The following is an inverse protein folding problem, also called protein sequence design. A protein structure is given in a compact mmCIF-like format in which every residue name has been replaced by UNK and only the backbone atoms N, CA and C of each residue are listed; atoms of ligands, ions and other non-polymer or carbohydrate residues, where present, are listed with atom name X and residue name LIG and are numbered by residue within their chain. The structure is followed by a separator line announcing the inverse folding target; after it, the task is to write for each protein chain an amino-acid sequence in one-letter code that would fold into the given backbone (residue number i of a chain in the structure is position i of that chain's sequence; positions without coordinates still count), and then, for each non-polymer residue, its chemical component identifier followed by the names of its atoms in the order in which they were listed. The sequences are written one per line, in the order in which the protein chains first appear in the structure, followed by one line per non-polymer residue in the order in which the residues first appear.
data_IF_468810005580
#
_entry.id   IF_468810005580
#
_cell.length_a   1.000
_cell.length_b   1.000
_cell.length_c   1.000
_cell.angle_alpha   90.00
_cell.angle_beta   90.00
_cell.angle_gamma   90.00
#
_symmetry.space_group_name_H-M   'P 1'
#
loop_
_entity.id
_entity.type
_entity.pdbx_description
1 polymer ?
#
# COMPACT_ATOMS: atom_id res chain seq x y z
N UNK A 1 0.96 -8.59 19.05
CA UNK A 1 -0.18 -7.73 18.66
C UNK A 1 -1.10 -8.58 19.75
N UNK A 2 -1.61 -8.15 20.77
CA UNK A 2 -2.32 -8.05 21.45
C UNK A 2 -3.93 -7.41 21.61
N UNK A 3 -5.03 -7.98 21.32
CA UNK A 3 -5.97 -6.83 21.29
C UNK A 3 -6.26 -5.75 22.37
N UNK A 4 -5.42 -5.58 22.86
CA UNK A 4 -4.95 -3.90 23.79
C UNK A 4 -4.03 -2.82 23.31
N UNK A 5 -3.24 -3.58 21.96
CA UNK A 5 -2.16 -2.74 21.58
C UNK A 5 -2.94 -1.69 20.74
N UNK A 6 -3.09 -0.51 21.50
CA UNK A 6 -3.40 0.82 20.43
C UNK A 6 -2.72 0.84 18.67
N UNK A 7 -1.93 0.45 18.41
CA UNK A 7 -1.46 0.32 16.70
C UNK A 7 -1.98 -0.59 16.07
N UNK A 8 -2.97 -1.83 16.75
CA UNK A 8 -3.75 -2.34 16.53
C UNK A 8 -5.26 -2.73 16.70
N UNK A 9 -5.96 -3.24 15.23
CA UNK A 9 -7.42 -3.17 15.31
C UNK A 9 -7.82 -4.04 14.48
N UNK A 10 -8.71 -5.53 15.37
CA UNK A 10 -9.17 -6.50 15.06
C UNK A 10 -10.28 -6.57 14.64
N UNK A 11 -11.02 -6.79 13.30
CA UNK A 11 -12.46 -6.77 13.28
C UNK A 11 -12.28 -8.38 12.83
N UNK A 12 -13.87 -8.79 13.44
CA UNK A 12 -13.54 -10.40 13.14
C UNK A 12 -15.10 -10.34 12.79
N UNK A 13 -15.38 -11.23 11.34
CA UNK A 13 -17.15 -11.47 11.09
C UNK A 13 -17.52 -12.24 12.02
N UNK A 14 -18.59 -12.14 11.71
CA UNK A 14 -19.56 -13.41 12.32
C UNK A 14 -19.45 -14.56 11.79
N UNK A 15 -19.25 -14.82 10.31
CA UNK A 15 -18.92 -16.40 10.13
C UNK A 15 -17.53 -16.10 9.42
N UNK A 16 -16.26 -16.73 10.11
CA UNK A 16 -14.98 -16.23 9.00
C UNK A 16 -14.96 -17.13 7.58
N UNK A 17 -14.67 -16.91 6.59
CA UNK A 17 -14.55 -17.77 5.32
C UNK A 17 -12.90 -17.82 5.31
N UNK A 18 -11.94 -18.30 6.33
CA UNK A 18 -11.10 -18.55 6.18
C UNK A 18 -9.93 -17.77 6.12
N UNK A 19 -10.06 -16.52 5.04
CA UNK A 19 -9.36 -15.35 4.85
C UNK A 19 -8.96 -14.46 6.11
N UNK A 20 -7.64 -14.23 5.80
CA UNK A 20 -7.27 -12.57 6.98
C UNK A 20 -6.40 -11.91 6.05
N UNK A 21 -6.99 -10.69 6.44
CA UNK A 21 -6.01 -9.69 5.37
C UNK A 21 -5.29 -8.53 7.08
N UNK A 22 -4.52 -8.05 6.33
CA UNK A 22 -3.61 -7.26 7.26
C UNK A 22 -3.77 -6.20 6.09
N UNK A 23 -4.49 -5.22 7.07
CA UNK A 23 -4.61 -3.66 6.39
C UNK A 23 -3.94 -2.63 6.73
N UNK A 24 -2.92 -1.66 5.90
CA UNK A 24 -1.73 -1.10 6.43
C UNK A 24 -2.51 0.64 5.42
N UNK A 25 -2.28 1.18 6.25
CA UNK A 25 -3.13 3.01 5.75
C UNK A 25 -1.43 3.10 4.93
N UNK A 26 -1.70 4.40 4.29
CA UNK A 26 -0.43 5.14 3.85
C UNK A 26 0.44 6.30 4.40
N UNK A 27 0.81 7.44 4.50
CA UNK A 27 1.77 8.07 4.95
C UNK A 27 1.13 9.04 6.33
N UNK A 28 -0.70 8.48 6.42
CA UNK A 28 -1.06 9.30 7.59
C UNK A 28 -0.86 8.76 8.86
N UNK A 29 0.04 7.54 8.85
CA UNK A 29 0.02 7.16 10.04
C UNK A 29 -0.86 6.19 10.75
N UNK A 30 -2.36 6.30 10.31
CA UNK A 30 -3.43 6.23 10.51
C UNK A 30 -3.87 4.51 10.76
N UNK A 31 -4.65 4.10 11.81
CA UNK A 31 -4.88 2.88 11.75
C UNK A 31 -6.06 2.78 10.96
N UNK A 32 -6.62 2.02 9.90
CA UNK A 32 -7.53 1.66 8.62
C UNK A 32 -8.63 1.34 9.10
N UNK A 33 -9.29 1.48 10.28
CA UNK A 33 -10.66 0.62 11.13
C UNK A 33 -11.52 0.92 10.27
N UNK A 34 -12.26 1.28 9.40
CA UNK A 34 -13.29 1.66 8.65
C UNK A 34 -13.49 0.89 7.45
N UNK A 35 -11.50 0.47 6.80
CA UNK A 35 -11.56 -0.85 5.60
C UNK A 35 -11.49 -2.12 6.26
N UNK A 36 -11.12 -2.30 7.92
CA UNK A 36 -11.31 -3.40 8.49
C UNK A 36 -12.34 -3.96 8.84
N UNK A 37 -13.33 -2.83 9.19
CA UNK A 37 -14.99 -2.94 9.66
C UNK A 37 -15.62 -3.81 8.37
N UNK A 38 -15.19 -2.83 7.34
CA UNK A 38 -16.12 -3.27 6.12
C UNK A 38 -15.34 -4.86 5.20
N UNK A 39 -14.41 -4.95 6.04
CA UNK A 39 -13.80 -6.58 5.11
C UNK A 39 -14.24 -7.65 5.96
N UNK A 40 -14.73 -7.06 7.67
CA UNK A 40 -14.89 -7.92 8.29
C UNK A 40 -16.76 -8.21 7.90
N UNK A 41 -17.72 -7.10 7.57
CA UNK A 41 -18.52 -7.21 7.48
C UNK A 41 -19.03 -8.02 6.08
N UNK A 42 -18.02 -8.36 5.44
CA UNK A 42 -17.99 -9.62 4.57
C UNK A 42 -17.25 -10.83 4.67
N UNK A 43 -17.29 -11.13 5.55
CA UNK A 43 -16.78 -12.40 6.32
C UNK A 43 -15.45 -12.42 6.47
N UNK A 44 -14.50 -11.84 6.10
CA UNK A 44 -13.02 -11.38 6.07
C UNK A 44 -12.21 -11.16 7.85
N UNK A 45 -11.71 -12.02 8.26
CA UNK A 45 -10.54 -11.66 9.63
C UNK A 45 -9.55 -10.67 8.79
N UNK A 46 -10.11 -8.89 9.43
CA UNK A 46 -8.64 -7.67 8.92
C UNK A 46 -8.37 -7.68 10.45
N UNK A 47 -6.75 -7.57 10.07
CA UNK A 47 -5.88 -6.50 11.19
C UNK A 47 -5.64 -5.53 10.51
N UNK A 48 -6.18 -4.06 10.64
CA UNK A 48 -5.73 -2.86 10.76
C UNK A 48 -4.55 -2.73 11.58
N UNK A 49 -3.35 -2.85 10.93
CA UNK A 49 -2.27 -2.10 11.33
C UNK A 49 -1.43 -0.62 11.43
N UNK A 50 -1.19 -0.12 12.59
CA UNK A 50 -0.18 1.31 12.63
C UNK A 50 0.82 0.97 12.43
N UNK A 51 1.55 1.35 11.71
CA UNK A 51 3.37 0.46 11.63
C UNK A 51 4.24 2.26 12.07
N UNK A 52 3.83 3.63 12.16
CA UNK A 52 4.36 4.50 12.22
C UNK A 52 3.73 5.35 13.14
N UNK A 53 3.84 6.46 13.50
CA UNK A 53 3.01 7.66 14.35
C UNK A 53 2.31 7.40 15.65
N UNK A 54 2.29 6.15 16.07
CA UNK A 54 1.77 5.24 17.30
C UNK A 54 2.73 5.29 18.60
N UNK A 55 2.25 4.97 19.50
CA UNK A 55 2.64 4.70 20.57
C UNK A 55 3.79 3.55 20.74
N UNK A 56 5.05 3.75 20.93
CA UNK A 56 6.30 3.14 21.02
C UNK A 56 6.61 2.96 19.47
N UNK A 57 6.33 3.54 18.43
CA UNK A 57 6.28 3.29 17.03
C UNK A 57 7.08 4.46 16.69
N UNK A 58 8.28 4.61 15.52
CA UNK A 58 8.86 5.73 14.80
C UNK A 58 7.86 6.76 14.55
N UNK A 59 8.28 7.96 14.81
CA UNK A 59 7.29 9.09 14.60
C UNK A 59 6.95 9.01 13.10
N UNK A 60 8.07 9.13 12.48
CA UNK A 60 7.95 8.85 11.09
C UNK A 60 8.03 7.65 10.09
N UNK A 61 7.59 7.23 9.01
CA UNK A 61 7.88 6.09 8.49
C UNK A 61 9.60 5.93 7.60
N UNK A 62 10.69 6.00 8.51
CA UNK A 62 12.44 5.53 8.31
C UNK A 62 12.70 4.60 8.41
N UNK A 63 13.62 3.81 8.51
CA UNK A 63 13.77 2.17 8.22
C UNK A 63 12.71 1.44 9.21
N UNK A 64 11.39 0.93 9.03
CA UNK A 64 10.54 0.26 9.47
C UNK A 64 11.17 -0.89 8.95
N UNK A 65 11.08 -1.94 10.17
CA UNK A 65 11.49 -3.24 9.76
C UNK A 65 10.51 -4.33 8.92
N UNK A 66 10.70 -4.71 7.67
CA UNK A 66 9.77 -5.63 6.93
C UNK A 66 9.13 -6.87 8.14
N UNK A 67 10.20 -6.85 9.05
CA UNK A 67 9.57 -7.89 9.98
C UNK A 67 8.61 -7.83 10.85
N UNK A 68 8.56 -6.13 10.93
CA UNK A 68 7.21 -5.65 11.86
C UNK A 68 5.86 -6.26 11.10
N UNK A 69 5.95 -6.41 9.60
CA UNK A 69 4.86 -7.02 8.78
C UNK A 69 4.30 -8.67 8.89
N UNK A 70 5.75 -9.42 8.97
CA UNK A 70 5.81 -10.42 9.16
C UNK A 70 5.45 -11.27 10.29
N UNK A 71 5.59 -10.32 11.17
CA UNK A 71 4.92 -10.85 12.72
C UNK A 71 3.68 -10.79 12.25
N UNK A 72 2.59 -9.82 11.94
CA UNK A 72 1.87 -9.55 11.70
C UNK A 72 0.91 -10.83 10.78
N UNK A 73 1.97 -11.04 9.98
CA UNK A 73 1.34 -12.06 9.21
C UNK A 73 1.32 -13.36 9.80
N UNK A 74 1.96 -13.80 10.49
CA UNK A 74 2.38 -15.12 11.52
C UNK A 74 1.15 -15.43 12.55
N UNK A 75 0.78 -13.75 13.00
CA UNK A 75 -0.23 -13.80 13.94
C UNK A 75 -1.84 -13.86 13.11
N UNK A 76 -1.93 -13.69 12.07
CA UNK A 76 -3.07 -13.27 11.26
C UNK A 76 -3.03 -15.06 10.81
N UNK A 77 -2.18 -16.05 10.32
CA UNK A 77 -2.19 -17.19 9.91
C UNK A 77 -1.58 -18.25 10.94
N UNK A 78 -1.94 -18.20 12.28
CA UNK A 78 -2.56 -18.88 13.18
C UNK A 78 -4.14 -18.61 13.40
N UNK A 79 -5.43 -17.81 12.98
CA UNK A 79 -6.41 -17.81 13.23
C UNK A 79 -6.94 -18.17 11.78
N UNK A 80 -6.00 -17.92 10.65
CA UNK A 80 -6.56 -17.56 8.68
C UNK A 80 -6.11 -18.51 8.58
N UNK A 81 -6.73 -19.53 7.07
CA UNK A 81 -5.78 -20.54 6.41
C UNK A 81 -4.79 -19.81 5.37
N UNK A 82 -6.02 -18.07 4.75
CA UNK A 82 -5.18 -17.76 3.62
C UNK A 82 -4.94 -16.10 4.38
N UNK A 83 -3.74 -15.81 3.86
CA UNK A 83 -3.24 -14.61 4.27
C UNK A 83 -3.32 -13.69 3.11
N UNK A 84 -3.87 -12.64 2.95
CA UNK A 84 -3.64 -11.42 2.07
C UNK A 84 -3.56 -10.04 2.66
N UNK A 85 -2.40 -9.52 2.31
CA UNK A 85 -2.40 -7.92 2.26
C UNK A 85 -3.38 -7.04 1.25
N UNK A 86 -3.31 -6.23 2.40
CA UNK A 86 -4.15 -4.59 1.54
C UNK A 86 -3.42 -3.30 2.02
N UNK A 87 -2.89 -2.63 0.90
CA UNK A 87 -1.91 -1.18 1.57
C UNK A 87 -2.70 -0.33 0.44
N UNK A 88 -2.80 0.68 1.19
CA UNK A 88 -2.96 1.72 0.21
C UNK A 88 -1.71 3.05 0.40
N UNK A 89 -1.00 3.63 -0.57
CA UNK A 89 -0.30 4.30 -0.95
C UNK A 89 1.38 4.05 -0.24
N UNK A 90 1.87 4.46 0.87
CA UNK A 90 2.99 3.38 1.39
C UNK A 90 2.68 2.10 1.76
N UNK A 91 1.47 2.23 2.13
CA UNK A 91 0.91 1.33 2.55
C UNK A 91 1.18 -0.36 1.43
N UNK A 92 0.25 0.42 0.27
CA UNK A 92 0.94 -0.51 -0.99
C UNK A 92 2.29 -0.64 -1.29
N UNK A 93 3.39 0.45 -1.04
CA UNK A 93 4.59 -0.22 -0.61
C UNK A 93 5.00 -1.22 0.13
N UNK A 94 4.51 -0.84 1.00
CA UNK A 94 5.04 -2.09 2.33
C UNK A 94 4.25 -3.50 2.03
N UNK A 95 3.47 -3.56 1.47
CA UNK A 95 2.68 -5.21 1.04
C UNK A 95 3.17 -5.39 0.02
N UNK A 96 3.68 -4.74 -1.10
CA UNK A 96 4.51 -5.40 -2.15
C UNK A 96 5.93 -5.76 -1.77
N UNK A 97 6.62 -4.89 -0.52
CA UNK A 97 7.74 -5.47 -0.56
C UNK A 97 7.64 -6.61 0.36
N UNK A 98 6.87 -6.69 1.93
CA UNK A 98 6.80 -7.63 2.56
C UNK A 98 6.42 -9.09 1.55
N UNK A 99 5.23 -8.97 0.68
CA UNK A 99 4.88 -9.81 -0.02
C UNK A 99 6.11 -10.53 -0.88
N UNK A 100 7.23 -9.95 -1.02
CA UNK A 100 8.70 -10.35 -1.51
C UNK A 100 9.52 -11.11 -0.74
N UNK A 101 9.13 -10.76 0.05
CA UNK A 101 9.94 -11.42 1.13
C UNK A 101 9.26 -12.45 1.95
N UNK A 102 7.83 -12.68 2.16
CA UNK A 102 7.30 -13.72 2.91
C UNK A 102 6.59 -14.02 1.75
N UNK A 103 6.71 -15.74 1.91
CA UNK A 103 5.91 -16.18 0.75
C UNK A 103 4.71 -17.08 1.42
N UNK A 104 4.18 -17.23 2.53
CA UNK A 104 3.05 -17.34 3.31
C UNK A 104 2.24 -16.20 2.93
N UNK A 105 2.49 -15.09 2.34
CA UNK A 105 1.31 -14.21 1.24
C UNK A 105 0.87 -14.88 0.43
N UNK A 106 -0.63 -15.77 0.32
CA UNK A 106 -1.42 -15.71 -0.66
C UNK A 106 -2.01 -14.76 -1.38
N UNK A 107 -1.96 -13.53 -1.35
CA UNK A 107 -2.93 -12.40 -2.62
C UNK A 107 -2.21 -10.99 -1.87
N UNK A 108 -1.70 -10.23 -2.97
CA UNK A 108 -1.80 -9.12 -2.44
C UNK A 108 -2.80 -7.86 -3.36
N UNK A 109 -3.52 -6.55 -2.42
CA UNK A 109 -4.36 -5.41 -3.34
C UNK A 109 -3.37 -4.58 -2.41
N UNK A 110 -2.80 -3.56 -4.07
CA UNK A 110 -2.54 -2.48 -3.55
C UNK A 110 -2.90 -1.72 -4.24
N UNK A 111 -3.26 -0.86 -3.60
CA UNK A 111 -4.18 0.64 -3.69
C UNK A 111 -2.89 1.98 -3.99
N UNK A 112 -3.17 2.64 -4.86
CA UNK A 112 -2.38 3.98 -5.54
C UNK A 112 -1.29 3.01 -5.51
N UNK A 113 -0.10 1.97 -6.16
CA UNK A 113 0.74 1.23 -6.08
C UNK A 113 2.43 2.19 -6.37
N UNK A 114 3.66 2.16 -5.86
CA UNK A 114 4.77 2.47 -6.52
C UNK A 114 5.15 0.67 -6.88
N UNK A 115 6.36 0.71 -7.99
CA UNK A 115 7.56 0.01 -8.37
C UNK A 115 8.69 0.48 -8.00
N UNK A 116 9.08 1.48 -7.26
CA UNK A 116 10.47 0.95 -5.99
C UNK A 116 9.95 1.49 -4.59
N UNK A 117 10.84 1.79 -3.89
CA UNK A 117 11.44 1.63 -2.30
C UNK A 117 11.78 2.76 -2.42
N UNK A 118 10.76 4.08 -2.14
CA UNK A 118 11.18 5.21 -1.92
C UNK A 118 12.21 5.62 -0.21
N UNK A 119 12.81 6.62 -0.27
CA UNK A 119 13.54 7.67 0.86
C UNK A 119 12.42 7.27 1.72
N UNK A 120 12.84 7.42 3.18
CA UNK A 120 11.86 7.51 4.34
C UNK A 120 12.13 9.19 4.63
N UNK A 121 10.60 9.21 5.07
CA UNK A 121 10.77 10.46 6.19
C UNK A 121 11.42 11.00 6.69
N UNK A 122 11.61 12.44 6.89
CA UNK A 122 13.01 12.78 7.64
C UNK A 122 11.71 13.54 8.99
N UNK A 123 12.74 14.33 9.74
CA UNK A 123 11.74 14.64 10.76
C UNK A 123 12.59 16.56 10.80
N UNK A 124 13.80 16.52 10.18
CA UNK A 124 14.70 17.41 10.06
C UNK A 124 14.89 17.20 8.29
N UNK A 125 15.20 18.32 7.56
CA UNK A 125 15.53 18.62 6.33
C UNK A 125 17.01 18.16 6.42
N UNK A 126 17.95 18.21 7.05
CA UNK A 126 19.43 18.28 7.77
C UNK A 126 19.82 16.74 7.98
N UNK A 127 18.55 15.96 7.64
CA UNK A 127 18.70 14.02 8.74
C UNK A 127 19.57 13.47 7.22
N UNK A 128 20.53 12.57 7.87
CA UNK A 128 20.92 11.85 6.33
C UNK A 128 20.13 10.91 5.50
N UNK A 129 20.22 10.71 4.13
CA UNK A 129 19.17 9.80 3.35
C UNK A 129 19.30 8.49 3.91
N UNK A 130 17.76 8.21 4.23
CA UNK A 130 17.92 6.90 4.57
C UNK A 130 16.35 5.99 3.72
N UNK A 131 16.39 4.64 4.19
CA UNK A 131 15.68 3.67 3.77
C UNK A 131 13.93 3.91 4.16
N UNK A 132 12.78 4.01 3.83
CA UNK A 132 11.74 4.04 4.47
C UNK A 132 11.73 2.60 5.28
N UNK A 133 12.31 1.47 4.93
CA UNK A 133 12.51 -0.04 4.97
C UNK A 133 13.59 -0.35 5.41
N UNK A 134 13.61 -1.41 6.02
CA UNK A 134 14.86 -2.20 6.74
C UNK A 134 14.38 -4.03 6.41
N UNK A 135 15.29 -4.73 5.82
CA UNK A 135 15.16 -5.95 5.99
C UNK A 135 16.06 -7.24 6.54
N UNK A 136 16.23 -7.52 7.42
CA UNK A 136 17.21 -8.63 7.88
C UNK A 136 17.89 -7.43 8.68
N UNK A 137 17.50 -5.96 9.17
CA UNK A 137 18.26 -5.22 9.72
C UNK A 137 19.26 -4.29 8.56
N UNK A 138 19.16 -4.28 7.37
CA UNK A 138 20.07 -3.99 6.21
C UNK A 138 18.88 -2.89 5.72
N UNK A 139 19.16 -1.55 5.27
CA UNK A 139 18.27 -1.02 4.36
C UNK A 139 18.09 -1.29 3.14
N UNK A 140 16.45 -1.95 2.57
CA UNK A 140 16.17 -1.85 1.46
C UNK A 140 16.63 -0.65 0.84
N UNK A 141 17.44 -0.87 -1.06
CA UNK A 141 17.97 0.39 -1.78
C UNK A 141 16.41 1.15 -2.12
N UNK A 142 16.49 2.17 -2.17
CA UNK A 142 15.45 3.04 -2.05
C UNK A 142 15.77 4.23 -3.05
N UNK A 143 14.81 5.21 -4.02
CA UNK A 143 15.41 5.61 -4.75
C UNK A 143 14.93 7.34 -4.25
N UNK A 144 15.98 8.41 -3.50
CA UNK A 144 16.26 8.91 -3.03
C UNK A 144 15.06 10.46 -3.47
N UNK A 145 14.40 10.98 -2.47
CA UNK A 145 13.76 12.27 -2.82
C UNK A 145 14.32 13.26 -3.46
N UNK A 146 14.66 14.01 -4.01
CA UNK A 146 15.25 15.52 -4.66
C UNK A 146 14.37 16.45 -3.56
N UNK A 147 15.25 16.62 -2.63
CA UNK A 147 15.47 17.97 -1.34
C UNK A 147 15.41 19.22 -1.59
N UNK A 148 15.80 19.85 -3.07
CA UNK A 148 15.75 20.73 -4.10
C UNK A 148 14.50 21.15 -4.69
N UNK A 149 13.77 20.39 -4.26
CA UNK A 149 12.06 21.00 -5.37
C UNK A 149 11.04 21.85 -4.43
N UNK A 150 10.77 22.48 -4.56
CA UNK A 150 10.08 23.51 -4.08
C UNK A 150 8.75 23.35 -4.52
N UNK A 151 7.47 23.31 -3.65
CA UNK A 151 6.22 22.99 -4.16
C UNK A 151 5.97 24.58 -5.02
N UNK A 152 5.31 24.21 -6.19
CA UNK A 152 5.08 25.38 -7.28
C UNK A 152 3.62 26.24 -6.81
N UNK A 153 2.77 25.64 -5.41
CA UNK A 153 1.68 26.23 -5.08
C UNK A 153 1.59 25.78 -3.47
N UNK A 154 0.74 26.19 -2.95
CA UNK A 154 0.21 26.35 -1.84
C UNK A 154 -0.50 25.04 -1.71
N UNK A 155 -1.33 23.91 -2.67
CA UNK A 155 -1.54 22.99 -2.40
C UNK A 155 -1.42 22.15 -3.84
N UNK A 156 0.25 21.31 -3.14
CA UNK A 156 1.22 20.97 -4.31
C UNK A 156 0.36 19.86 -5.11
N UNK A 157 0.65 19.15 -5.96
CA UNK A 157 0.77 17.89 -6.66
C UNK A 157 2.19 17.51 -6.63
N UNK A 158 2.28 16.28 -6.07
CA UNK A 158 3.37 15.38 -5.41
C UNK A 158 4.19 14.53 -6.74
N UNK A 159 3.65 14.33 -8.04
CA UNK A 159 3.35 13.59 -9.19
C UNK A 159 5.25 14.23 -9.62
N UNK A 160 4.76 15.19 -9.74
CA UNK A 160 6.35 15.51 -10.25
C UNK A 160 7.22 15.85 -9.59
N UNK A 161 7.21 15.78 -8.19
CA UNK A 161 8.50 15.74 -7.75
C UNK A 161 8.77 14.15 -7.44
N UNK A 162 8.03 13.21 -7.41
CA UNK A 162 8.49 11.77 -7.26
C UNK A 162 8.96 11.68 -8.84
N UNK A 163 8.46 12.18 -9.44
CA UNK A 163 9.02 11.57 -11.39
C UNK A 163 10.52 12.50 -11.17
N UNK A 164 10.45 13.58 -11.03
CA UNK A 164 11.80 14.30 -11.13
C UNK A 164 13.03 13.43 -10.02
N UNK A 165 12.25 13.20 -9.02
CA UNK A 165 13.32 12.32 -8.24
C UNK A 165 13.93 10.66 -8.43
N UNK A 166 12.76 10.40 -8.91
CA UNK A 166 13.25 9.27 -10.22
C UNK A 166 14.71 9.73 -11.35
N UNK A 167 14.04 10.81 -12.23
CA UNK A 167 15.15 10.96 -13.41
C UNK A 167 16.64 11.08 -12.73
N UNK A 168 16.16 12.15 -11.62
CA UNK A 168 18.00 12.28 -10.59
C UNK A 168 18.50 11.41 -10.29
N UNK A 169 17.95 10.21 -9.56
CA UNK A 169 18.56 8.82 -9.12
C UNK A 169 19.06 8.59 -10.31
N UNK A 170 18.91 8.74 -11.02
CA UNK A 170 19.62 7.78 -12.25
C UNK A 170 18.92 5.66 -12.51
N UNK A 171 19.34 5.39 -13.60
CA UNK A 171 18.69 3.88 -13.99
C UNK A 171 19.15 3.44 -13.00
N UNK A 172 20.38 2.98 -12.59
CA UNK A 172 20.87 2.09 -11.60
C UNK A 172 20.66 2.22 -10.58
N UNK A 173 20.38 3.15 -10.10
CA UNK A 173 19.57 3.46 -8.24
C UNK A 173 17.51 2.93 -8.62
N UNK A 174 17.37 3.20 -9.95
CA UNK A 174 16.38 3.02 -9.77
C UNK A 174 16.20 1.56 -9.49
N UNK A 175 16.88 0.72 -10.57
CA UNK A 175 16.68 -0.57 -10.82
C UNK A 175 16.98 -1.47 -9.29
N UNK A 176 18.42 -0.83 -8.54
CA UNK A 176 18.24 -1.73 -7.27
C UNK A 176 16.96 -1.47 -6.22
N UNK A 177 16.55 0.00 -6.65
CA UNK A 177 14.84 -0.14 -5.70
C UNK A 177 13.84 -0.51 -6.17
N UNK A 178 14.26 -1.27 -6.98
CA UNK A 178 12.56 -1.70 -7.78
C UNK A 178 12.23 -3.10 -6.60
N UNK A 179 10.87 -2.60 -6.29
CA UNK A 179 10.00 -3.89 -5.71
C UNK A 179 10.48 -5.32 -6.78
N UNK A 180 11.17 -6.33 -5.97
CA UNK A 180 11.47 -7.68 -6.36
C UNK A 180 9.74 -8.31 -6.60
N UNK A 181 9.09 -7.54 -7.32
CA UNK A 181 7.54 -8.25 -6.90
C UNK A 181 7.51 -9.90 -8.00
N UNK A 182 8.24 -9.98 -9.00
CA UNK A 182 8.43 -11.22 -9.50
C UNK A 182 8.86 -12.34 -8.41
N UNK A 183 9.10 -11.89 -7.28
CA UNK A 183 9.00 -12.91 -6.00
C UNK A 183 7.87 -13.48 -5.33
N UNK A 184 6.68 -12.67 -5.33
CA UNK A 184 5.66 -12.56 -5.10
C UNK A 184 4.54 -13.81 -5.53
N UNK A 185 4.63 -14.75 -5.05
CA UNK A 185 4.20 -16.30 -5.71
C UNK A 185 2.56 -16.03 -5.95
N UNK A 186 1.87 -15.09 -4.36
CA UNK A 186 0.54 -15.05 -4.82
C UNK A 186 -0.50 -14.30 -5.59
N UNK A 187 -1.33 -14.26 -5.58
CA UNK A 187 -2.37 -13.73 -6.72
C UNK A 187 -2.31 -12.27 -6.11
N UNK A 188 -1.84 -11.06 -7.46
CA UNK A 188 -1.51 -10.06 -7.10
C UNK A 188 -2.70 -8.73 -8.21
N UNK A 189 -3.27 -7.86 -7.26
CA UNK A 189 -4.48 -6.85 -7.72
C UNK A 189 -3.64 -5.60 -7.53
N UNK A 190 -3.41 -4.78 -8.01
CA UNK A 190 -2.92 -3.35 -8.43
C UNK A 190 -4.63 -2.68 -8.96
N UNK A 191 -4.35 -1.52 -7.68
CA UNK A 191 -5.51 0.03 -7.99
C UNK A 191 -5.20 0.77 -8.15
N UNK A 192 -4.93 1.32 -9.57
CA UNK A 192 -4.69 2.79 -9.72
C UNK A 192 -5.33 3.70 -10.75
N UNK A 193 -5.33 4.99 -10.07
CA UNK A 193 -5.47 6.49 -11.08
C UNK A 193 -4.58 6.90 -12.05
N UNK A 194 -5.47 7.28 -13.19
CA UNK A 194 -4.33 7.88 -14.19
C UNK A 194 -4.42 9.42 -13.89
N UNK A 195 -4.95 10.04 -13.10
CA UNK A 195 -5.09 11.10 -12.60
C UNK A 195 -4.34 11.41 -11.36
N UNK A 196 -3.39 10.49 -10.96
CA UNK A 196 -3.32 10.47 -9.67
C UNK A 196 -1.98 11.54 -9.25
N UNK A 197 -1.96 12.64 -8.21
CA UNK A 197 -1.30 13.86 -8.34
C UNK A 197 -0.40 13.83 -7.41
N UNK A 198 -0.39 12.03 -6.52
CA UNK A 198 0.65 12.32 -5.52
C UNK A 198 1.83 11.60 -6.08
N UNK A 199 1.45 10.38 -6.69
CA UNK A 199 2.96 9.78 -7.51
C UNK A 199 2.06 9.15 -9.01
N UNK A 200 2.65 8.57 -9.87
CA UNK A 200 2.19 8.19 -11.26
C UNK A 200 2.01 6.32 -10.79
N UNK A 201 0.73 6.43 -9.95
CA UNK A 201 0.44 4.93 -9.68
C UNK A 201 -0.09 4.04 -10.62
N UNK A 202 -0.73 4.94 -11.65
CA UNK A 202 -0.96 4.24 -13.14
C UNK A 202 0.35 3.62 -13.90
N UNK A 203 1.74 3.90 -13.85
CA UNK A 203 2.23 3.65 -14.52
C UNK A 203 3.03 2.46 -13.69
N UNK A 204 3.33 3.00 -12.28
CA UNK A 204 4.18 2.18 -11.37
C UNK A 204 3.40 0.76 -11.27
N UNK A 205 1.78 0.81 -11.48
CA UNK A 205 0.61 -0.88 -11.77
C UNK A 205 1.53 -1.40 -13.24
N UNK A 206 1.76 -0.31 -14.46
CA UNK A 206 2.21 -1.47 -15.55
C UNK A 206 3.27 -2.02 -15.16
N UNK A 207 4.44 -1.04 -14.50
CA UNK A 207 6.19 -2.08 -14.43
C UNK A 207 5.87 -2.96 -13.43
N UNK A 208 5.19 -2.91 -12.02
CA UNK A 208 5.28 -4.34 -11.71
C UNK A 208 3.87 -5.30 -12.60
N UNK A 209 3.33 -5.13 -13.27
CA UNK A 209 2.65 -6.28 -14.35
C UNK A 209 3.36 -6.63 -15.14
N UNK A 210 4.11 -6.16 -15.64
CA UNK A 210 4.94 -6.08 -16.52
C UNK A 210 6.62 -6.99 -16.34
N UNK A 211 6.65 -6.70 -14.97
CA UNK A 211 8.03 -7.51 -14.33
C UNK A 211 7.55 -8.67 -14.04
N UNK A 212 6.09 -8.77 -13.59
CA UNK A 212 5.76 -10.07 -12.87
C UNK A 212 5.34 -11.05 -14.26
N UNK A 213 4.94 -10.48 -15.61
CA UNK A 213 4.71 -10.83 -16.67
C UNK A 213 5.98 -11.28 -17.56
N UNK A 214 6.87 -10.95 -16.98
CA UNK A 214 8.56 -11.77 -17.52
C UNK A 214 8.66 -12.55 -16.85
N UNK A 215 8.49 -12.87 -15.92
CA UNK A 215 8.60 -14.06 -14.48
C UNK A 215 7.21 -14.89 -14.89
N UNK A 216 6.92 -15.05 -15.73
CA UNK A 216 5.53 -15.89 -16.36
C UNK A 216 4.26 -15.72 -15.06
N UNK A 217 4.21 -14.69 -14.26
CA UNK A 217 3.35 -14.42 -13.43
C UNK A 217 2.03 -13.29 -13.81
N UNK A 218 0.63 -13.79 -13.72
CA UNK A 218 -0.20 -13.02 -13.83
C UNK A 218 -0.32 -12.08 -12.94
N UNK A 219 -0.82 -10.63 -13.16
CA UNK A 219 -1.22 -9.72 -12.22
C UNK A 219 -2.43 -8.78 -13.01
N UNK A 220 -3.58 -8.57 -11.85
CA UNK A 220 -4.46 -7.82 -12.34
C UNK A 220 -4.35 -6.41 -12.15
N UNK A 221 -4.57 -5.59 -13.00
CA UNK A 221 -4.22 -4.09 -12.93
C UNK A 221 -5.75 -3.45 -12.76
N UNK A 222 -6.53 -2.88 -12.33
CA UNK A 222 -7.09 -2.03 -12.48
C UNK A 222 -7.14 -0.57 -12.85
N UNK A 223 -7.57 0.17 -13.62
CA UNK A 223 -6.75 1.71 -13.67
C UNK A 223 -8.13 2.52 -14.82
N UNK A 224 -8.19 3.43 -13.58
CA UNK A 224 -9.50 4.58 -14.21
C UNK A 224 -8.64 5.44 -14.62
N UNK A 225 -8.55 6.62 -15.68
CA UNK A 225 -7.66 7.24 -16.34
C UNK A 225 -8.44 8.89 -15.44
N UNK A 226 -9.62 8.76 -14.98
CA UNK A 226 -9.65 9.80 -14.28
C UNK A 226 -10.08 9.80 -12.75
N UNK A 227 -9.43 8.72 -12.19
CA UNK A 227 -9.46 8.50 -10.86
C UNK A 227 -8.03 9.21 -10.58
N UNK A 228 -8.12 9.76 -8.99
CA UNK A 228 -6.88 10.22 -8.31
C UNK A 228 -6.40 8.96 -7.73
N UNK A 229 -5.75 9.64 -6.54
CA UNK A 229 -4.93 8.61 -5.74
C UNK A 229 -5.92 8.08 -4.70
N UNK A 230 -6.74 8.34 -4.12
CA UNK A 230 -7.75 8.00 -3.56
C UNK A 230 -8.36 6.34 -3.65
N UNK A 231 -8.74 5.49 -3.35
CA UNK A 231 -9.42 4.42 -3.63
C UNK A 231 -10.41 4.64 -2.57
N UNK A 232 -11.93 4.34 -2.85
CA UNK A 232 -13.12 3.90 -1.73
C UNK A 232 -13.70 2.69 -2.18
N UNK A 233 -13.85 1.70 -1.73
CA UNK A 233 -13.91 0.69 -1.96
C UNK A 233 -15.51 0.71 -1.54
N UNK A 234 -16.15 -0.14 -1.78
CA UNK A 234 -18.13 -0.46 -1.77
C UNK A 234 -18.10 -0.61 -0.64
N UNK A 235 -18.76 0.09 0.15
CA UNK A 235 -19.01 0.05 1.75
C UNK A 235 -18.25 0.85 2.70
N UNK A 236 -17.34 1.26 1.95
CA UNK A 236 -16.65 2.78 2.93
C UNK A 236 -16.81 4.03 2.72
N UNK A 237 -16.54 4.78 4.09
CA UNK A 237 -17.24 6.17 4.25
C UNK A 237 -15.87 6.85 3.64
N UNK A 238 -16.03 7.56 2.75
CA UNK A 238 -15.53 8.49 1.75
C UNK A 238 -14.18 9.02 2.54
N UNK A 239 -12.86 9.27 2.51
CA UNK A 239 -12.10 10.01 3.73
C UNK A 239 -12.70 11.76 3.14
N UNK A 240 -12.34 12.49 4.41
CA UNK A 240 -12.15 14.23 4.16
C UNK A 240 -11.62 14.27 2.80
N UNK A 241 -12.44 15.04 2.49
CA UNK A 241 -12.22 15.53 1.03
C UNK A 241 -10.79 16.89 1.64
N UNK A 242 -11.02 17.49 2.84
CA UNK A 242 -9.74 18.80 3.47
C UNK A 242 -8.38 18.05 3.29
N UNK A 243 -7.50 18.41 2.49
CA UNK A 243 -6.18 17.62 2.27
C UNK A 243 -5.35 19.30 2.34
N UNK A 244 -4.05 19.19 2.41
CA UNK A 244 -3.14 19.95 2.69
C UNK A 244 -2.52 19.66 0.70
N UNK A 245 -2.72 18.91 -0.07
CA UNK A 245 -2.12 18.90 -1.45
C UNK A 245 -2.99 18.00 -2.19
N UNK A 246 -2.88 18.04 -3.28
CA UNK A 246 -3.89 17.47 -4.69
C UNK A 246 -3.23 15.71 -4.17
N UNK A 247 -4.64 15.15 -5.00
CA UNK A 247 -4.37 13.99 -4.79
C UNK A 247 -5.27 13.52 -6.37
N UNK A 248 -5.69 14.27 -7.31
CA UNK A 248 -6.32 14.09 -8.83
C UNK A 248 -7.64 13.77 -8.50
N UNK A 249 -7.91 13.45 -9.41
CA UNK A 249 -9.46 12.75 -9.93
C UNK A 249 -10.76 13.41 -9.68
N UNK A 250 -11.95 12.83 -10.79
CA UNK A 250 -12.71 13.93 -10.80
C UNK A 250 -14.01 13.61 -9.24
N UNK A 251 -14.80 14.21 -9.05
CA UNK A 251 -16.17 13.76 -7.96
C UNK A 251 -16.76 12.71 -8.38
N UNK A 252 -16.31 11.71 -7.63
CA UNK A 252 -16.88 10.42 -7.43
C UNK A 252 -15.68 9.40 -7.97
N UNK A 253 -14.81 9.54 -8.64
CA UNK A 253 -13.55 9.00 -9.21
C UNK A 253 -12.83 8.03 -8.15
N UNK A 254 -12.77 8.26 -7.14
CA UNK A 254 -12.55 6.89 -5.93
C UNK A 254 -13.14 6.09 -5.57
N UNK A 255 -14.66 6.32 -5.74
CA UNK A 255 -15.69 5.28 -5.42
C UNK A 255 -16.17 4.46 -6.44
N UNK A 256 -15.92 4.88 -7.98
CA UNK A 256 -15.94 4.39 -9.39
C UNK A 256 -14.93 3.30 -9.22
N UNK A 257 -13.85 3.55 -9.49
CA UNK A 257 -12.48 2.95 -8.99
C UNK A 257 -12.18 1.46 -8.05
N UNK A 258 -13.01 2.01 -7.26
CA UNK A 258 -13.31 1.41 -5.88
C UNK A 258 -14.08 0.46 -6.54
N UNK A 259 -15.61 0.43 -7.22
CA UNK A 259 -16.08 -0.27 -7.57
C UNK A 259 -15.55 -0.99 -8.95
N UNK A 260 -15.03 -0.81 -9.56
CA UNK A 260 -14.33 -1.55 -10.59
C UNK A 260 -13.58 -1.99 -10.24
N UNK A 261 -12.56 -2.45 -9.03
CA UNK A 261 -11.72 -2.71 -8.72
C UNK A 261 -12.54 -4.30 -7.78
N UNK A 262 -13.55 -3.61 -7.22
CA UNK A 262 -14.37 -4.86 -5.79
C UNK A 262 -14.18 -6.30 -6.19
N UNK A 263 -14.24 -6.39 -7.87
CA UNK A 263 -15.04 -7.83 -8.18
C UNK A 263 -13.60 -8.85 -7.90
N UNK A 264 -12.03 -7.92 -8.76
CA UNK A 264 -11.11 -8.71 -8.87
C UNK A 264 -10.80 -8.74 -6.97
N UNK A 265 -10.81 -7.71 -6.24
CA UNK A 265 -10.04 -8.16 -4.84
C UNK A 265 -11.20 -9.11 -4.61
N UNK A 266 -12.74 -9.12 -4.76
CA UNK A 266 -13.58 -9.92 -3.67
C UNK A 266 -12.86 -11.79 -3.88
N UNK A 267 -12.39 -12.02 -5.57
CA UNK A 267 -11.33 -13.25 -6.03
C UNK A 267 -10.55 -13.29 -4.97
N UNK A 268 -9.59 -12.29 -4.92
CA UNK A 268 -8.39 -12.52 -4.11
C UNK A 268 -8.21 -12.94 -2.73
N UNK A 269 -10.13 -12.40 -2.30
CA UNK A 269 -10.24 -12.24 -0.31
C UNK A 269 -11.09 -14.08 -0.20
N UNK A 270 -11.02 -14.58 -1.69
CA UNK A 270 -12.22 -15.48 -1.73
C UNK A 270 -13.82 -15.22 -1.04
N UNK A 271 -14.61 -13.89 -1.17
CA UNK A 271 -15.58 -13.91 -0.99
C UNK A 271 -16.71 -14.38 -1.80
N UNK A 272 -17.26 -14.85 -1.41
CA UNK A 272 -18.92 -15.41 -1.56
C UNK A 272 -19.73 -14.01 -2.66
N UNK A 273 -20.22 -14.36 -4.01
CA UNK A 273 -20.85 -13.57 -4.72
C UNK A 273 -22.03 -12.82 -3.88
N UNK A 274 -22.21 -11.42 -4.14
CA UNK A 274 -23.35 -10.71 -3.22
C UNK A 274 -24.77 -11.55 -3.71
N UNK A 275 -25.35 -12.30 -3.00
CA UNK A 275 -26.69 -13.25 -3.61
C UNK A 275 -27.61 -11.90 -3.22
#
# INVERSE_FOLDING_TARGET
MGAADPNVHWARPRTAQGTGVLVLAGSSGRLDVGRADMLASRGVTALAFRWFGGEGQPAVPCEIPLETFTDAIEVLARECDRVVLMGLSYGAEAVLLTASVDDRVAGVVALAPTDVAWEGQHQRDDDPRRSKWTHGGRPVPFVPIDRTWEPPSTMPAFVEHYERSRVLAGADVVEAATIPVERIAGEVVLVAGGDDQVWASSRAARRVAARRARSGLTTVVVDDPTAGHPVVLPGEVPPDPRRAYRVGGDAGAAARLGALAWPAIRSVLRLEADG
#
